data_IF_691905885285
#
_entry.id   IF_691905885285
#
_cell.length_a   1.000
_cell.length_b   1.000
_cell.length_c   1.000
_cell.angle_alpha   90.00
_cell.angle_beta   90.00
_cell.angle_gamma   90.00
#
_symmetry.space_group_name_H-M   'P 1'
#
loop_
_entity.id
_entity.type
_entity.pdbx_description
1 polymer ?
#
# COMPACT_ATOMS: atom_id res chain seq x y z
N UNK A 1 3.36 7.81 6.95
CA UNK A 1 4.83 6.44 7.38
C UNK A 1 5.82 6.54 6.65
N UNK A 2 5.52 7.21 5.57
CA UNK A 2 6.92 6.87 4.49
C UNK A 2 7.95 8.30 4.92
N UNK A 3 7.24 9.15 5.44
CA UNK A 3 7.79 10.63 5.70
C UNK A 3 7.90 11.33 7.07
N UNK A 4 8.25 10.21 8.67
CA UNK A 4 7.64 10.83 9.62
C UNK A 4 8.93 11.61 10.11
N UNK A 5 10.01 11.06 9.54
CA UNK A 5 11.42 11.91 10.04
C UNK A 5 12.30 11.85 8.47
N UNK A 6 13.57 12.95 8.63
CA UNK A 6 14.33 12.83 7.87
C UNK A 6 15.21 11.31 7.22
N UNK A 7 15.66 10.97 8.89
CA UNK A 7 16.50 9.51 8.58
C UNK A 7 15.82 8.16 8.17
N UNK A 8 14.63 8.59 8.39
CA UNK A 8 13.70 7.55 7.99
C UNK A 8 12.80 7.76 6.63
N UNK A 9 12.94 8.92 6.15
CA UNK A 9 12.26 8.74 4.83
C UNK A 9 12.49 8.43 3.37
N UNK A 10 11.74 7.64 2.79
CA UNK A 10 11.82 7.16 1.83
C UNK A 10 11.51 8.22 0.68
N UNK A 11 10.81 8.81 1.06
CA UNK A 11 10.37 10.23 0.11
C UNK A 11 11.38 11.02 0.29
N UNK A 12 12.55 11.32 1.47
CA UNK A 12 13.58 12.34 0.98
C UNK A 12 14.69 11.25 0.41
N UNK A 13 14.80 10.05 0.27
CA UNK A 13 16.17 9.46 -0.25
C UNK A 13 15.63 9.37 -1.57
N UNK A 14 14.52 8.94 -2.03
CA UNK A 14 14.31 8.64 -3.35
C UNK A 14 14.36 9.93 -4.45
N UNK A 15 13.75 11.39 -3.85
CA UNK A 15 14.10 12.55 -4.22
C UNK A 15 15.72 12.89 -4.22
N UNK A 16 16.56 12.75 -3.40
CA UNK A 16 18.06 12.86 -3.05
C UNK A 16 18.16 11.82 -4.36
N UNK A 17 17.98 10.65 -4.88
CA UNK A 17 18.37 9.78 -6.25
C UNK A 17 18.10 10.46 -7.35
N UNK A 18 17.33 11.55 -7.66
CA UNK A 18 17.18 12.84 -8.72
C UNK A 18 16.16 12.35 -9.01
N UNK A 19 14.93 11.76 -8.55
CA UNK A 19 13.46 11.33 -9.02
C UNK A 19 12.60 12.62 -8.65
N UNK A 20 11.38 12.78 -9.37
CA UNK A 20 10.76 13.69 -9.26
C UNK A 20 9.11 12.94 -8.56
N UNK A 21 8.74 13.64 -7.60
CA UNK A 21 7.80 12.04 -7.07
C UNK A 21 6.67 13.06 -6.36
N UNK A 22 6.06 12.91 -6.50
CA UNK A 22 4.01 12.92 -6.34
C UNK A 22 3.61 12.24 -5.25
N UNK A 23 3.30 12.68 -4.30
CA UNK A 23 2.34 11.50 -2.87
C UNK A 23 0.98 12.08 -2.99
N UNK A 24 0.38 10.97 -3.05
CA UNK A 24 -1.05 11.21 -3.11
C UNK A 24 -1.56 11.27 -1.46
N UNK A 25 -1.55 12.17 -1.08
CA UNK A 25 -2.50 12.59 0.45
C UNK A 25 -3.83 12.34 0.05
N UNK A 26 -4.35 10.93 1.17
CA UNK A 26 -5.81 10.96 1.20
C UNK A 26 -7.02 11.77 2.09
N UNK A 27 -7.84 12.02 1.45
CA UNK A 27 -8.96 12.60 2.16
C UNK A 27 -9.47 11.64 3.30
N UNK A 28 -9.70 11.66 4.88
CA UNK A 28 -9.68 11.43 5.59
C UNK A 28 -11.94 11.21 5.52
N UNK A 29 -12.42 10.29 5.31
CA UNK A 29 -13.74 10.60 4.64
C UNK A 29 -14.78 10.41 5.90
N UNK A 30 -15.92 11.35 5.89
CA UNK A 30 -16.70 11.67 6.82
C UNK A 30 -18.08 10.90 6.43
N UNK A 31 -19.08 10.71 6.96
CA UNK A 31 -20.47 10.17 6.71
C UNK A 31 -20.92 10.69 5.54
N UNK A 32 -21.09 11.84 4.75
CA UNK A 32 -20.62 12.23 3.37
C UNK A 32 -20.27 11.41 2.46
N UNK A 33 -19.20 10.92 2.62
CA UNK A 33 -18.01 10.18 1.58
C UNK A 33 -18.59 8.91 1.72
N UNK A 34 -19.24 8.29 2.81
CA UNK A 34 -19.74 6.86 2.79
C UNK A 34 -20.05 6.28 1.64
N UNK A 35 -20.73 6.79 0.83
CA UNK A 35 -21.49 6.71 -0.56
C UNK A 35 -20.28 6.64 -2.02
N UNK A 36 -18.53 6.58 -1.36
CA UNK A 36 -17.47 6.44 -2.52
C UNK A 36 -17.47 4.80 -2.24
N UNK A 37 -17.02 4.50 -3.74
CA UNK A 37 -16.86 2.93 -4.04
C UNK A 37 -14.95 3.02 -4.17
N UNK A 38 -15.05 1.65 -4.61
CA UNK A 38 -13.59 1.00 -4.95
C UNK A 38 -13.54 2.03 -6.59
N UNK A 39 -14.66 2.47 -7.26
CA UNK A 39 -14.53 3.49 -8.64
C UNK A 39 -14.20 4.58 -8.15
N UNK A 40 -14.95 5.39 -7.37
CA UNK A 40 -14.58 6.38 -6.89
C UNK A 40 -12.57 6.66 -6.55
N UNK A 41 -12.34 5.97 -5.99
CA UNK A 41 -11.09 5.89 -5.64
C UNK A 41 -9.84 6.02 -6.61
N UNK A 42 -10.55 4.87 -7.76
CA UNK A 42 -9.63 4.66 -8.88
C UNK A 42 -9.91 5.43 -10.31
N UNK A 43 -11.08 6.09 -9.99
CA UNK A 43 -11.30 7.33 -11.67
C UNK A 43 -10.36 8.75 -10.93
N UNK A 44 -11.31 9.20 -9.65
CA UNK A 44 -11.18 10.55 -9.15
C UNK A 44 -9.34 10.45 -8.17
N UNK A 45 -9.29 9.04 -7.85
CA UNK A 45 -7.76 9.32 -7.15
C UNK A 45 -6.65 9.00 -7.87
N UNK A 46 -6.72 7.41 -8.44
CA UNK A 46 -5.44 6.81 -9.05
C UNK A 46 -5.10 7.52 -10.36
N UNK A 47 -6.16 7.50 -11.28
CA UNK A 47 -6.36 8.24 -12.32
C UNK A 47 -6.10 9.50 -12.78
N UNK A 48 -6.48 10.19 -11.50
CA UNK A 48 -6.63 11.70 -11.52
C UNK A 48 -5.24 12.17 -11.10
N UNK A 49 -4.72 11.44 -10.35
CA UNK A 49 -3.25 12.28 -9.87
C UNK A 49 -2.32 11.49 -10.99
N UNK A 50 -2.49 10.43 -11.78
CA UNK A 50 -1.74 10.44 -12.95
C UNK A 50 -2.36 11.11 -13.96
N UNK A 51 -2.64 11.82 -14.13
CA UNK A 51 -3.39 12.65 -15.32
C UNK A 51 -2.78 14.01 -14.61
N UNK A 52 -2.78 14.25 -13.56
CA UNK A 52 -2.16 15.30 -13.29
C UNK A 52 -0.90 15.75 -13.06
N UNK A 53 -0.20 14.33 -12.51
CA UNK A 53 1.25 14.66 -12.93
C UNK A 53 1.79 14.04 -14.12
N UNK A 54 1.15 13.64 -14.96
CA UNK A 54 1.66 13.63 -16.72
C UNK A 54 1.58 15.30 -17.09
N UNK A 55 0.42 15.49 -16.61
CA UNK A 55 0.28 17.35 -17.43
C UNK A 55 1.57 18.39 -16.43
N UNK A 56 1.61 18.45 -15.02
CA UNK A 56 2.66 19.13 -14.54
C UNK A 56 4.04 18.55 -15.14
N UNK A 57 4.27 17.35 -15.38
CA UNK A 57 5.68 17.08 -15.74
C UNK A 57 5.78 17.12 -17.34
N UNK A 58 4.88 16.97 -17.85
CA UNK A 58 5.08 16.86 -19.46
C UNK A 58 5.31 15.20 -20.11
N UNK A 59 5.47 14.73 -18.92
CA UNK A 59 5.73 13.03 -19.59
C UNK A 59 3.96 12.47 -20.09
N UNK A 60 4.71 11.48 -21.03
CA UNK A 60 3.51 10.39 -21.70
C UNK A 60 3.19 9.56 -20.62
N UNK A 61 4.13 9.12 -19.57
CA UNK A 61 4.42 8.07 -18.55
C UNK A 61 4.85 7.67 -17.33
N UNK A 62 4.55 7.34 -16.17
CA UNK A 62 4.88 7.65 -14.78
C UNK A 62 4.93 5.96 -14.60
N UNK A 63 5.81 6.10 -12.99
CA UNK A 63 5.80 5.04 -12.63
C UNK A 63 5.27 4.76 -11.64
N UNK A 64 4.66 3.99 -11.07
CA UNK A 64 3.43 4.22 -9.48
C UNK A 64 3.73 3.03 -8.63
N UNK A 65 3.65 3.44 -8.03
CA UNK A 65 3.67 2.56 -6.34
C UNK A 65 2.63 2.58 -5.37
N UNK A 66 1.93 1.45 -5.36
CA UNK A 66 1.29 1.29 -3.80
C UNK A 66 1.32 0.51 -2.79
N UNK A 67 0.93 1.33 -1.85
CA UNK A 67 1.42 0.62 -0.56
C UNK A 67 0.02 -0.20 0.11
N UNK A 68 0.25 -1.36 0.73
CA UNK A 68 -1.30 -2.08 1.25
C UNK A 68 -2.58 -2.12 0.74
N UNK A 69 -3.51 -1.30 0.96
CA UNK A 69 -4.70 -1.51 0.39
C UNK A 69 -4.26 -0.48 -1.03
N UNK A 70 -4.01 0.61 -0.73
CA UNK A 70 -3.74 1.48 -2.29
C UNK A 70 -2.48 0.41 -3.15
N UNK A 71 -1.71 -0.85 -2.87
CA UNK A 71 -1.72 -1.94 -4.13
C UNK A 71 -2.62 -2.45 -4.48
N UNK A 72 -3.55 -3.00 -3.38
CA UNK A 72 -4.38 -3.51 -4.21
C UNK A 72 -5.47 -2.67 -5.24
N UNK A 73 -5.56 -1.81 -4.54
CA UNK A 73 -6.41 -0.47 -5.09
C UNK A 73 -5.87 -0.40 -6.48
N UNK A 74 -4.31 -0.28 -6.68
CA UNK A 74 -3.74 0.06 -8.01
C UNK A 74 -3.23 -1.18 -8.65
N UNK A 75 -3.46 -2.43 -8.40
CA UNK A 75 -3.89 -3.14 -9.23
C UNK A 75 -5.12 -3.30 -10.13
N UNK A 76 -6.33 -2.77 -9.30
CA UNK A 76 -7.64 -2.87 -10.30
C UNK A 76 -7.00 -2.18 -10.56
N UNK A 77 -6.93 -0.87 -10.67
CA UNK A 77 -6.46 0.58 -11.56
C UNK A 77 -5.70 0.04 -12.57
N UNK A 78 -4.66 -0.82 -12.68
CA UNK A 78 -3.81 -1.34 -14.01
C UNK A 78 -4.45 -2.50 -14.53
N UNK A 79 -5.03 -2.93 -14.14
CA UNK A 79 -6.00 -4.08 -14.73
C UNK A 79 -7.57 -3.11 -15.86
N UNK A 80 -7.55 -2.04 -15.32
CA UNK A 80 -9.14 -1.53 -16.22
C UNK A 80 -8.46 -0.82 -16.77
N UNK A 81 -6.94 0.29 -16.42
CA UNK A 81 -6.44 1.06 -17.70
C UNK A 81 -6.08 -0.16 -19.15
N UNK A 82 -5.41 -1.34 -18.50
CA UNK A 82 -5.33 -2.12 -20.08
C UNK A 82 -6.57 -2.62 -20.36
N UNK A 83 -8.22 -2.69 -19.74
CA UNK A 83 -9.06 -2.69 -20.65
C UNK A 83 -9.33 -1.65 -20.91
N UNK A 84 -9.03 -0.43 -20.93
CA UNK A 84 -9.40 0.28 -21.62
C UNK A 84 -8.20 0.74 -22.47
N UNK A 85 -7.02 0.56 -23.32
CA UNK A 85 -5.99 0.80 -23.36
C UNK A 85 -5.01 1.88 -23.40
N UNK A 86 -5.18 2.24 -22.48
CA UNK A 86 -4.22 3.12 -21.42
C UNK A 86 -3.44 2.85 -20.67
N UNK A 87 -2.14 3.72 -21.53
CA UNK A 87 -0.03 3.05 -21.05
C UNK A 87 -0.03 4.31 -20.57
N UNK A 88 -0.62 4.89 -19.48
CA UNK A 88 0.36 5.75 -18.61
C UNK A 88 1.00 5.33 -17.73
N UNK A 89 0.38 4.37 -17.12
CA UNK A 89 1.70 3.74 -16.22
C UNK A 89 2.74 2.82 -17.22
N UNK A 90 4.05 3.04 -16.80
CA UNK A 90 5.17 2.52 -17.22
C UNK A 90 5.47 1.12 -16.58
N UNK A 91 5.41 1.12 -15.21
CA UNK A 91 5.81 0.47 -14.59
C UNK A 91 5.30 0.53 -12.93
N UNK A 92 5.27 -0.40 -12.45
CA UNK A 92 4.39 -0.22 -11.03
C UNK A 92 5.17 -1.07 -9.81
N UNK A 93 5.50 -0.53 -8.57
CA UNK A 93 5.72 -1.13 -7.27
C UNK A 93 4.62 -1.38 -6.49
N UNK A 94 4.74 -2.32 -5.66
CA UNK A 94 3.73 -2.95 -4.80
C UNK A 94 4.67 -2.71 -3.33
N UNK A 95 4.13 -2.17 -2.12
CA UNK A 95 5.04 -2.42 -0.55
C UNK A 95 3.62 -3.28 -0.17
N UNK A 96 3.90 -4.64 0.25
CA UNK A 96 3.35 -5.26 1.25
C UNK A 96 1.57 -5.40 0.76
N UNK A 97 1.16 -5.73 -1.09
CA UNK A 97 -0.07 -5.68 -1.50
C UNK A 97 -0.28 -7.26 -1.62
N UNK A 98 -1.76 -7.10 -1.15
CA UNK A 98 -2.16 -8.43 -1.54
C UNK A 98 -3.60 -8.08 -2.49
N UNK A 99 -3.61 -9.24 -3.86
CA UNK A 99 -3.91 -9.43 -4.35
C UNK A 99 -5.10 -10.98 -4.56
N UNK A 100 -4.41 -11.52 -4.11
CA UNK A 100 -5.15 -13.18 -3.48
C UNK A 100 -4.87 -13.16 -2.39
N UNK A 101 -6.30 -13.32 -1.88
CA UNK A 101 -6.83 -13.57 -0.73
C UNK A 101 -7.59 -14.95 0.05
N UNK A 102 -7.20 -16.00 -1.12
CA UNK A 102 -7.51 -17.45 -0.88
C UNK A 102 -6.82 -17.95 0.68
N UNK A 103 -5.64 -17.32 1.16
CA UNK A 103 -5.55 -18.01 2.45
C UNK A 103 -5.20 -16.63 2.95
N UNK A 104 -5.86 -16.38 4.05
CA UNK A 104 -5.80 -15.11 4.99
C UNK A 104 -5.06 -15.06 5.92
N UNK A 105 -4.24 -16.12 6.68
CA UNK A 105 -3.59 -16.78 7.42
C UNK A 105 -4.99 -15.90 8.98
N UNK A 106 -3.98 -15.29 10.08
CA UNK A 106 -4.19 -14.81 11.11
C UNK A 106 -5.60 -13.69 10.86
N UNK A 107 -5.74 -13.39 9.77
CA UNK A 107 -7.04 -12.12 9.25
C UNK A 107 -8.29 -13.44 9.20
N UNK A 108 -8.23 -14.53 8.49
CA UNK A 108 -9.55 -15.60 8.39
C UNK A 108 -10.46 -15.13 8.82
N UNK A 109 -10.76 -15.16 10.54
CA UNK A 109 -11.34 -15.05 11.43
C UNK A 109 -12.19 -13.62 11.13
N UNK A 110 -11.12 -12.60 10.61
CA UNK A 110 -12.08 -11.20 10.23
C UNK A 110 -12.93 -11.05 9.01
N UNK A 111 -13.13 -12.45 8.45
CA UNK A 111 -13.28 -12.43 7.17
C UNK A 111 -14.79 -13.33 7.05
N UNK A 112 -14.66 -14.08 8.39
CA UNK A 112 -16.46 -14.63 8.44
C UNK A 112 -17.20 -13.89 8.63
N UNK A 113 -18.59 -14.39 8.12
CA UNK A 113 -19.80 -13.73 7.22
C UNK A 113 -19.99 -12.65 8.80
N UNK A 114 -20.64 -13.35 9.90
CA UNK A 114 -20.96 -13.17 11.06
C UNK A 114 -20.03 -11.30 11.24
N UNK A 115 -18.77 -11.01 11.21
CA UNK A 115 -17.92 -10.77 11.01
C UNK A 115 -18.25 -9.60 10.50
N UNK A 116 -17.87 -9.49 9.16
CA UNK A 116 -18.54 -8.59 8.08
C UNK A 116 -19.69 -8.20 7.88
N UNK A 117 -20.72 -8.92 8.89
CA UNK A 117 -22.33 -8.42 8.74
C UNK A 117 -21.68 -7.01 10.13
N UNK A 118 -21.56 -7.51 10.96
CA UNK A 118 -21.22 -6.99 11.75
C UNK A 118 -20.20 -5.35 11.52
N UNK A 119 -19.64 -5.36 10.71
CA UNK A 119 -18.92 -3.81 9.46
C UNK A 119 -19.71 -3.93 9.17
N UNK A 120 -20.77 -4.25 8.70
CA UNK A 120 -22.06 -3.94 7.38
C UNK A 120 -23.14 -2.82 8.30
N UNK A 121 -23.49 -3.00 9.42
CA UNK A 121 -24.31 -2.64 10.46
C UNK A 121 -23.35 -0.95 11.13
N UNK A 122 -22.18 -1.28 11.47
CA UNK A 122 -21.36 -0.56 11.62
C UNK A 122 -21.18 0.81 10.58
N UNK A 123 -21.26 0.73 9.59
CA UNK A 123 -20.73 1.50 7.83
C UNK A 123 -22.57 1.54 7.56
N UNK A 124 -23.89 0.79 8.05
CA UNK A 124 -25.05 1.35 7.98
C UNK A 124 -24.98 2.68 9.03
N UNK A 125 -25.02 2.56 10.12
CA UNK A 125 -24.88 3.68 11.24
C UNK A 125 -24.34 4.61 10.92
N UNK A 126 -22.99 5.17 10.51
CA UNK A 126 -22.05 5.91 10.39
C UNK A 126 -21.88 6.12 9.17
N UNK A 127 -21.78 5.66 8.18
CA UNK A 127 -21.57 6.17 6.58
C UNK A 127 -19.74 5.17 6.53
N UNK A 128 -19.44 5.45 7.48
CA UNK A 128 -17.83 5.01 7.18
C UNK A 128 -17.63 4.07 8.27
N UNK A 129 -16.20 2.77 7.94
CA UNK A 129 -15.72 2.01 8.92
C UNK A 129 -15.09 3.07 9.29
N UNK A 130 -15.18 3.72 10.87
CA UNK A 130 -14.34 4.25 11.36
C UNK A 130 -12.87 3.55 12.08
N UNK A 131 -12.02 4.64 11.94
CA UNK A 131 -10.33 4.46 12.27
C UNK A 131 -10.45 3.65 13.34
N UNK A 132 -11.27 4.14 14.67
CA UNK A 132 -10.77 2.95 15.63
C UNK A 132 -10.95 1.67 15.59
N UNK A 133 -11.81 1.13 15.16
CA UNK A 133 -12.03 -0.33 14.80
C UNK A 133 -11.29 -0.92 14.20
N UNK A 134 -10.57 0.13 13.19
CA UNK A 134 -9.37 -0.66 12.39
C UNK A 134 -8.01 -1.18 13.28
N UNK A 135 -8.06 0.38 14.62
CA UNK A 135 -6.82 0.39 14.89
C UNK A 135 -7.23 -0.23 16.10
N UNK A 136 -8.09 -1.01 16.35
CA UNK A 136 -8.22 -2.07 17.14
C UNK A 136 -8.03 -3.13 17.12
N UNK A 137 -8.56 -3.26 15.50
CA UNK A 137 -8.81 -5.35 15.15
C UNK A 137 -6.91 -5.49 14.63
N UNK A 138 -6.53 -4.02 13.85
CA UNK A 138 -4.47 -4.50 13.88
C UNK A 138 -4.13 -4.47 15.42
N UNK A 139 -4.41 -4.05 16.55
CA UNK A 139 -3.80 -3.85 17.51
C UNK A 139 -4.33 -5.13 18.31
N UNK A 140 -4.99 -5.81 17.98
CA UNK A 140 -5.52 -7.58 18.81
C UNK A 140 -4.89 -8.75 17.75
N UNK A 141 -4.71 -8.17 16.47
CA UNK A 141 -3.74 -9.25 15.90
C UNK A 141 -2.07 -9.30 16.59
N UNK A 142 -1.67 -8.24 17.32
CA UNK A 142 -0.88 -8.59 18.05
C UNK A 142 -0.70 -8.00 19.61
N UNK A 143 -1.92 -8.27 19.87
CA UNK A 143 -2.53 -7.76 21.29
C UNK A 143 -1.23 -7.98 22.55
N UNK A 144 -0.31 -9.22 22.29
CA UNK A 144 1.11 -9.41 23.41
C UNK A 144 1.87 -8.18 23.15
N UNK A 145 1.98 -7.66 21.78
CA UNK A 145 3.36 -6.38 21.55
C UNK A 145 2.31 -5.06 21.80
N UNK A 146 1.29 -4.67 21.75
CA UNK A 146 0.83 -3.64 21.48
C UNK A 146 -0.42 -3.00 22.59
N UNK A 147 -0.46 -4.58 23.03
CA UNK A 147 -1.81 -4.26 24.27
C UNK A 147 -0.87 -4.55 25.99
N UNK A 148 -1.19 -6.04 25.77
CA UNK A 148 -0.29 -6.27 27.41
C UNK A 148 0.98 -5.95 27.57
N UNK A 149 1.82 -6.26 26.69
CA UNK A 149 3.16 -5.73 26.47
C UNK A 149 3.47 -4.25 27.56
N UNK A 150 2.57 -3.12 26.82
CA UNK A 150 2.70 -2.21 27.59
C UNK A 150 2.10 -1.60 28.51
N UNK A 151 0.77 -2.75 28.73
CA UNK A 151 0.18 -2.42 29.85
C UNK A 151 1.15 -3.08 31.22
N UNK A 152 1.28 -4.27 30.67
CA UNK A 152 2.63 -4.67 31.83
C UNK A 152 3.89 -3.77 32.06
N UNK A 153 4.20 -3.51 31.03
CA UNK A 153 5.64 -2.24 31.75
C UNK A 153 5.14 -0.97 32.20
N UNK A 154 3.94 -1.03 31.55
CA UNK A 154 3.22 0.75 32.05
C UNK A 154 2.50 0.70 33.78
N UNK A 155 1.67 -0.40 33.79
CA UNK A 155 0.66 -0.02 35.15
C UNK A 155 1.81 -1.54 35.90
N UNK A 156 2.13 -2.20 35.87
CA UNK A 156 2.87 -3.09 36.83
C UNK A 156 4.66 -3.03 37.05
N UNK A 157 5.28 -2.56 36.04
CA UNK A 157 6.92 -2.43 36.18
C UNK A 157 6.48 -0.76 36.47
N UNK A 158 5.68 0.11 36.40
CA UNK A 158 6.03 1.79 36.56
C UNK A 158 6.98 2.60 35.28
N UNK A 159 7.09 1.67 34.40
CA UNK A 159 7.79 2.51 33.12
C UNK A 159 6.73 2.67 32.35
N UNK A 160 7.66 4.19 31.93
CA UNK A 160 6.74 5.68 31.26
C UNK A 160 7.21 4.90 29.70
N UNK A 161 5.51 4.67 29.45
CA UNK A 161 5.55 4.34 28.11
C UNK A 161 6.17 5.79 26.98
N UNK A 162 7.19 4.83 26.12
CA UNK A 162 8.05 5.49 25.02
C UNK A 162 6.80 6.62 24.11
N UNK A 163 7.30 7.98 23.98
CA UNK A 163 6.73 8.94 23.20
C UNK A 163 7.64 8.69 22.13
N UNK A 164 6.71 8.19 20.97
CA UNK A 164 7.61 8.15 19.49
C UNK A 164 6.89 8.49 18.18
N UNK A 165 7.14 9.09 17.08
CA UNK A 165 6.54 9.28 16.30
C UNK A 165 5.37 8.45 15.33
N UNK A 166 5.99 7.19 15.36
CA UNK A 166 5.57 5.95 15.10
C UNK A 166 4.06 5.57 16.25
N UNK A 167 3.81 5.87 16.90
CA UNK A 167 2.88 5.64 17.70
C UNK A 167 2.00 6.73 17.37
N UNK A 168 2.50 7.68 17.90
CA UNK A 168 1.57 9.28 17.23
C UNK A 168 0.52 8.80 15.60
N UNK A 169 1.60 8.50 14.27
CA UNK A 169 1.29 8.00 13.36
C UNK A 169 0.10 7.03 13.35
N UNK A 170 0.43 6.11 14.22
CA UNK A 170 -0.56 4.73 14.29
C UNK A 170 -2.10 5.10 14.87
N UNK A 171 -1.98 6.41 16.03
CA UNK A 171 -3.18 6.45 16.43
C UNK A 171 -4.15 7.72 15.83
N UNK A 172 -3.06 7.94 14.22
CA UNK A 172 -4.27 9.28 13.51
C UNK A 172 -4.53 8.42 12.55
N UNK A 173 -5.29 7.40 12.58
CA UNK A 173 -5.63 6.62 11.49
C UNK A 173 -6.78 7.19 10.52
N UNK A 174 -6.96 6.59 9.19
CA UNK A 174 -8.34 7.13 8.65
C UNK A 174 -9.32 6.08 8.70
N UNK A 175 -10.60 6.88 8.75
CA UNK A 175 -12.07 6.05 8.37
C UNK A 175 -11.63 5.30 6.64
N UNK A 176 -12.52 4.40 6.20
CA UNK A 176 -13.41 4.23 5.15
C UNK A 176 -14.34 4.41 4.90
N UNK A 177 -14.44 4.34 3.76
CA UNK A 177 -15.89 4.73 2.84
C UNK A 177 -17.05 3.72 3.11
N UNK A 178 -18.35 3.71 3.75
CA UNK A 178 -19.15 1.99 3.77
C UNK A 178 -18.98 1.36 2.55
N UNK A 179 -19.40 2.05 1.23
CA UNK A 179 -19.72 1.34 -0.08
C UNK A 179 -18.05 0.31 -0.16
N UNK A 180 -16.76 1.27 -0.19
CA UNK A 180 -15.70 1.23 -0.68
C UNK A 180 -14.79 -0.45 0.40
N UNK A 181 -15.25 0.01 1.64
CA UNK A 181 -15.37 -0.93 2.51
C UNK A 181 -15.85 -2.47 2.07
N UNK A 182 -17.64 -2.17 1.61
CA UNK A 182 -17.82 -3.42 1.70
C UNK A 182 -17.87 -4.57 0.24
N UNK A 183 -17.76 -3.71 -0.65
CA UNK A 183 -16.75 -3.93 -2.03
C UNK A 183 -15.52 -4.47 -1.61
N UNK A 184 -14.57 -4.19 -0.88
CA UNK A 184 -13.32 -4.40 -0.78
C UNK A 184 -13.79 -6.13 0.28
N UNK A 185 -14.03 -6.13 0.96
CA UNK A 185 -14.80 -7.34 2.19
C UNK A 185 -15.18 -8.67 1.14
N UNK A 186 -16.22 -7.85 0.70
CA UNK A 186 -17.32 -9.42 0.41
C UNK A 186 -16.41 -9.26 -1.59
N UNK A 187 -16.08 -8.26 -1.78
CA UNK A 187 -15.65 -9.16 -3.00
C UNK A 187 -14.64 -9.31 -3.66
N UNK A 188 -13.47 -8.66 -3.06
CA UNK A 188 -12.16 -8.96 -2.78
C UNK A 188 -11.77 -10.15 -2.15
N UNK A 189 -12.28 -9.75 -0.31
CA UNK A 189 -11.41 -10.75 0.38
C UNK A 189 -12.25 -11.88 0.31
N UNK A 190 -13.57 -11.90 0.77
CA UNK A 190 -14.17 -13.26 0.45
C UNK A 190 -14.77 -13.91 -0.42
N UNK A 191 -14.79 -12.82 -1.61
CA UNK A 191 -14.96 -13.57 -2.87
C UNK A 191 -14.12 -14.16 -3.80
N UNK A 192 -12.74 -13.45 -3.07
CA UNK A 192 -11.26 -13.88 -3.61
C UNK A 192 -12.06 -13.08 -5.13
N UNK A 193 -12.40 -12.35 -5.75
CA UNK A 193 -13.15 -12.35 -7.15
C UNK A 193 -12.11 -12.49 -8.58
N UNK A 194 -10.85 -11.23 -7.83
CA UNK A 194 -10.12 -10.65 -8.43
C UNK A 194 -8.87 -11.41 -9.37
N UNK A 195 -8.97 -12.94 -8.57
CA UNK A 195 -8.18 -14.01 -8.98
C UNK A 195 -8.45 -15.17 -9.94
N UNK A 196 -10.21 -15.26 -9.56
CA UNK A 196 -11.03 -16.08 -9.28
C UNK A 196 -11.66 -15.46 -10.89
N UNK A 197 -13.16 -15.50 -10.67
CA UNK A 197 -13.83 -15.55 -11.85
C UNK A 197 -14.02 -13.88 -12.13
N UNK A 198 -13.43 -13.20 -11.77
CA UNK A 198 -13.16 -11.39 -12.22
C UNK A 198 -13.98 -10.72 -11.24
N UNK A 199 -13.82 -9.60 -10.77
CA UNK A 199 -14.41 -8.52 -10.29
C UNK A 199 -14.82 -7.19 -11.40
N UNK A 200 -16.10 -7.19 -11.10
CA UNK A 200 -16.91 -6.31 -11.88
C UNK A 200 -16.41 -4.85 -10.98
N UNK A 201 -15.69 -4.25 -11.98
CA UNK A 201 -15.41 -2.92 -11.40
C UNK A 201 -15.52 -1.73 -12.87
N UNK A 202 -16.07 -0.43 -13.03
CA UNK A 202 -16.01 0.74 -13.98
C UNK A 202 -16.76 -0.15 -15.61
N UNK A 203 -18.03 -1.02 -15.12
CA UNK A 203 -18.67 -1.68 -16.34
C UNK A 203 -17.14 -2.28 -17.16
N UNK A 204 -16.16 -2.85 -16.54
CA UNK A 204 -15.33 -4.07 -16.79
C UNK A 204 -15.25 -5.53 -16.10
N UNK A 205 -14.91 -6.57 -16.31
CA UNK A 205 -14.47 -7.46 -15.68
C UNK A 205 -12.98 -7.69 -15.31
N UNK A 206 -12.67 -7.16 -14.49
CA UNK A 206 -11.27 -7.60 -13.83
C UNK A 206 -10.42 -8.69 -13.53
N UNK A 207 -9.32 -9.14 -13.83
CA UNK A 207 -8.37 -9.96 -13.15
C UNK A 207 -7.48 -9.88 -13.18
N UNK A 208 -6.66 -9.72 -12.01
CA UNK A 208 -5.09 -9.65 -11.77
C UNK A 208 -4.00 -10.05 -12.71
N UNK A 209 -4.16 -11.26 -13.75
CA UNK A 209 -3.99 -11.41 -15.24
C UNK A 209 -3.57 -10.23 -15.97
N UNK A 210 -4.35 -9.22 -16.00
CA UNK A 210 -5.01 -8.48 -16.84
C UNK A 210 -3.38 -6.89 -16.46
N UNK A 211 -3.05 -7.18 -15.21
CA UNK A 211 -1.80 -6.68 -14.77
C UNK A 211 -0.28 -7.06 -15.83
N UNK A 212 0.06 -6.31 -16.79
CA UNK A 212 1.02 -6.90 -17.52
C UNK A 212 1.94 -6.29 -17.49
N UNK A 213 2.59 -5.19 -17.15
CA UNK A 213 3.56 -3.77 -16.92
C UNK A 213 4.35 -4.21 -16.48
N UNK A 214 5.92 -4.60 -16.27
CA UNK A 214 7.03 -4.16 -15.16
C UNK A 214 6.78 -4.10 -14.36
N UNK A 215 6.68 -5.40 -12.90
CA UNK A 215 6.27 -4.71 -11.57
C UNK A 215 7.66 -5.05 -10.49
N UNK A 216 7.22 -4.57 -9.79
CA UNK A 216 8.60 -5.34 -8.43
C UNK A 216 7.68 -5.18 -7.03
N UNK A 217 7.91 -6.13 -6.30
CA UNK A 217 7.15 -5.95 -5.09
C UNK A 217 8.03 -6.11 -4.42
N UNK A 218 7.60 -5.68 -3.06
CA UNK A 218 8.38 -5.64 -1.65
C UNK A 218 7.50 -6.27 -0.34
N UNK A 219 7.73 -7.17 -0.16
CA UNK A 219 7.20 -7.76 1.31
C UNK A 219 7.61 -8.09 2.40
N UNK A 220 7.31 -8.22 3.48
CA UNK A 220 7.89 -8.51 4.70
C UNK A 220 7.71 -9.83 5.68
N UNK A 221 9.05 -10.29 6.02
CA UNK A 221 9.34 -11.67 6.39
C UNK A 221 7.96 -11.98 7.63
N UNK A 222 7.70 -10.56 8.48
CA UNK A 222 6.91 -10.93 9.76
C UNK A 222 5.76 -10.53 9.53
N UNK A 223 5.62 -9.70 8.53
CA UNK A 223 4.09 -9.28 7.96
C UNK A 223 3.33 -9.98 8.78
N UNK A 224 2.27 -9.42 9.92
CA UNK A 224 0.94 -10.39 10.03
C UNK A 224 -0.10 -9.86 9.29
N UNK A 225 -0.19 -8.67 8.68
CA UNK A 225 -1.42 -7.97 8.14
C UNK A 225 -1.22 -8.12 6.18
N UNK A 226 -0.21 -8.50 5.81
CA UNK A 226 -0.33 -8.78 4.61
C UNK A 226 1.08 -9.79 4.57
N UNK A 227 0.38 -11.19 4.57
CA UNK A 227 1.47 -12.05 4.79
C UNK A 227 2.32 -12.41 3.33
N UNK A 228 3.36 -12.20 3.24
CA UNK A 228 4.21 -12.30 1.97
C UNK A 228 4.29 -13.11 1.38
N UNK A 229 3.59 -14.60 1.91
CA UNK A 229 3.95 -15.51 1.04
C UNK A 229 1.84 -15.81 -0.15
N UNK A 230 1.17 -14.83 0.52
CA UNK A 230 0.01 -14.33 -0.25
C UNK A 230 0.11 -13.48 -1.16
N UNK A 231 1.01 -12.45 -0.77
CA UNK A 231 1.26 -11.70 -2.08
C UNK A 231 2.28 -12.25 -2.89
N UNK A 232 2.94 -13.25 -2.63
CA UNK A 232 4.07 -13.54 -3.43
C UNK A 232 3.08 -14.40 -4.37
N UNK A 233 1.66 -15.47 -3.93
CA UNK A 233 0.90 -15.77 -4.54
C UNK A 233 -0.15 -15.14 -5.97
N UNK A 234 -0.07 -13.97 -5.36
CA UNK A 234 -1.19 -12.76 -5.80
C UNK A 234 -0.45 -12.53 -6.45
N UNK A 235 0.90 -11.94 -6.71
CA UNK A 235 1.89 -11.35 -7.49
C UNK A 235 2.46 -12.40 -8.77
N UNK A 236 2.62 -13.74 -8.35
CA UNK A 236 2.76 -14.78 -9.39
C UNK A 236 1.46 -14.91 -10.40
N UNK A 237 0.21 -14.92 -9.78
CA UNK A 237 -0.85 -14.46 -11.01
C UNK A 237 -1.15 -13.71 -12.01
N UNK A 238 0.16 -12.24 -11.95
CA UNK A 238 -0.53 -11.52 -12.59
C UNK A 238 0.04 -11.77 -13.63
N UNK A 239 -0.14 -11.05 -15.24
CA UNK A 239 0.38 -11.27 -16.61
C UNK A 239 1.55 -10.79 -16.61
N UNK A 240 1.98 -9.92 -15.85
CA UNK A 240 3.11 -9.16 -16.34
C UNK A 240 4.90 -10.45 -16.67
N UNK A 241 5.07 -9.73 -17.63
CA UNK A 241 6.24 -11.05 -18.17
C UNK A 241 7.45 -10.08 -17.20
N UNK A 242 7.89 -9.16 -16.83
CA UNK A 242 9.33 -8.62 -16.01
C UNK A 242 8.84 -8.54 -14.52
N UNK A 243 9.05 -9.56 -13.81
CA UNK A 243 8.60 -9.57 -11.89
C UNK A 243 9.71 -9.26 -11.57
N UNK A 244 9.86 -8.74 -10.57
CA UNK A 244 10.66 -8.67 -9.32
C UNK A 244 10.00 -9.01 -8.20
N UNK A 245 10.32 -9.64 -7.24
CA UNK A 245 10.07 -9.71 -5.57
C UNK A 245 11.16 -9.83 -5.01
N UNK A 246 10.39 -8.99 -3.51
CA UNK A 246 11.57 -8.88 -2.47
C UNK A 246 11.10 -8.96 -0.78
N UNK A 247 11.76 -10.16 -0.08
CA UNK A 247 11.10 -10.22 1.17
C UNK A 247 12.14 -9.59 1.91
N UNK A 248 11.88 -8.58 2.36
CA UNK A 248 12.67 -7.82 3.60
C UNK A 248 12.35 -8.02 4.81
N UNK A 249 13.60 -8.11 5.56
CA UNK A 249 13.33 -8.34 7.26
C UNK A 249 12.49 -7.22 8.08
N UNK A 250 11.80 -8.10 8.98
CA UNK A 250 10.70 -7.62 9.65
C UNK A 250 9.52 -7.00 9.24
N UNK A 251 8.63 -6.67 9.76
CA UNK A 251 6.80 -6.24 9.77
C UNK A 251 6.66 -5.28 8.79
N UNK A 252 5.38 -5.33 8.38
CA UNK A 252 4.77 -4.17 7.56
C UNK A 252 4.98 -2.86 7.60
N UNK A 253 5.40 -2.74 8.10
CA UNK A 253 6.08 -1.04 8.47
C UNK A 253 7.56 -0.84 8.73
N UNK A 254 8.14 -1.51 9.75
CA UNK A 254 9.70 -1.51 9.58
C UNK A 254 10.77 -2.68 8.81
N UNK A 255 9.87 -3.43 7.86
CA UNK A 255 10.54 -3.77 6.59
C UNK A 255 10.64 -3.11 5.45
N UNK A 256 9.36 -2.30 4.83
CA UNK A 256 9.88 -1.38 4.12
C UNK A 256 10.08 -0.04 4.46
N UNK A 257 10.13 0.58 5.59
CA UNK A 257 10.81 1.35 6.07
C UNK A 257 11.67 1.09 6.53
N UNK A 258 13.07 1.24 5.69
CA UNK A 258 14.96 0.23 5.95
C UNK A 258 15.65 1.35 5.03
N UNK A 259 15.78 2.14 5.89
CA UNK A 259 17.00 3.67 5.38
C UNK A 259 18.19 2.32 5.27
N UNK A 260 19.28 2.82 4.06
CA UNK A 260 20.03 1.92 4.02
C UNK A 260 21.26 2.66 4.81
N UNK A 261 21.02 3.67 5.52
CA UNK A 261 21.57 4.53 6.88
C UNK A 261 22.02 3.64 8.01
N UNK A 262 20.80 3.04 8.13
CA UNK A 262 20.98 2.59 9.12
C UNK A 262 21.53 0.80 9.39
N UNK A 263 21.35 0.36 8.17
CA UNK A 263 21.72 -1.23 8.44
C UNK A 263 21.19 -2.53 9.00
N UNK A 264 20.32 -2.14 9.89
CA UNK A 264 19.23 -2.95 10.71
C UNK A 264 18.78 -3.89 9.86
N UNK A 265 18.06 -4.30 8.72
CA UNK A 265 17.29 -5.29 8.61
C UNK A 265 18.06 -5.48 7.09
N UNK A 266 18.11 -6.54 6.56
CA UNK A 266 18.24 -7.16 5.32
C UNK A 266 17.15 -7.59 4.00
N UNK A 267 17.26 -8.63 3.64
CA UNK A 267 16.37 -8.72 2.52
C UNK A 267 16.82 -10.09 1.74
N UNK A 268 15.82 -10.97 1.43
CA UNK A 268 15.69 -11.86 0.24
C UNK A 268 15.64 -11.79 -1.17
N UNK A 269 16.46 -11.97 -2.37
CA UNK A 269 15.76 -11.77 -3.35
C UNK A 269 15.96 -13.33 -4.09
N UNK A 270 15.17 -13.74 -5.15
CA UNK A 270 15.37 -15.33 -5.83
C UNK A 270 15.17 -14.38 -7.69
N UNK A 271 16.05 -14.43 -8.52
CA UNK A 271 16.11 -14.55 -9.96
C UNK A 271 14.87 -15.26 -10.30
N UNK A 272 14.96 -16.46 -9.87
CA UNK A 272 13.70 -17.49 -10.45
C UNK A 272 12.10 -17.09 -9.47
N UNK A 273 10.94 -17.23 -10.60
CA UNK A 273 9.65 -17.17 -9.88
C UNK A 273 9.03 -18.35 -9.56
N UNK A 274 9.80 -19.52 -9.10
CA UNK A 274 8.95 -20.64 -8.93
C UNK A 274 7.63 -20.10 -8.67
N UNK A 275 6.04 -21.37 -9.09
CA UNK A 275 4.72 -21.48 -8.46
C UNK A 275 4.59 -21.32 -6.97
N UNK A 276 5.60 -22.30 -6.26
CA UNK A 276 4.77 -22.42 -4.89
C UNK A 276 6.40 -21.33 -3.99
N UNK A 277 5.63 -20.24 -3.11
CA UNK A 277 6.13 -19.57 -2.39
C UNK A 277 7.43 -20.21 -1.68
N UNK A 278 7.47 -21.27 -1.19
CA UNK A 278 8.29 -22.24 -0.44
C UNK A 278 9.38 -22.55 -1.01
N UNK A 279 9.13 -22.82 -2.70
CA UNK A 279 10.39 -23.43 -3.43
C UNK A 279 11.02 -22.02 -3.95
N UNK A 280 10.51 -20.64 -4.24
CA UNK A 280 11.43 -19.24 -3.80
C UNK A 280 12.06 -19.09 -2.63
N UNK A 281 11.73 -19.32 -1.67
CA UNK A 281 12.19 -19.14 -0.57
C UNK A 281 13.60 -20.01 -0.04
N UNK A 282 13.36 -21.41 -0.46
CA UNK A 282 14.57 -22.35 -0.57
C UNK A 282 15.88 -21.67 -1.40
N UNK A 283 15.37 -21.13 -2.63
CA UNK A 283 16.42 -20.83 -3.46
C UNK A 283 16.83 -19.23 -3.50
N UNK A 284 15.67 -18.45 -2.40
CA UNK A 284 16.37 -17.02 -1.78
C UNK A 284 17.95 -16.91 -1.88
N UNK A 285 18.43 -16.11 -2.09
CA UNK A 285 19.73 -15.29 -1.40
C UNK A 285 19.68 -14.61 -0.31
N UNK A 286 19.82 -14.14 0.83
CA UNK A 286 19.56 -13.04 1.56
C UNK A 286 21.07 -12.13 1.20
N UNK A 287 20.76 -11.10 1.11
CA UNK A 287 21.41 -9.60 1.17
C UNK A 287 21.61 -8.90 2.21
N UNK A 288 22.83 -8.49 2.98
CA UNK A 288 22.66 -7.67 4.36
C UNK A 288 22.07 -6.18 3.69
N UNK A 289 21.60 -5.19 4.70
CA UNK A 289 21.23 -4.11 4.48
C UNK A 289 19.91 -3.79 3.38
N UNK A 290 19.56 -2.50 3.24
CA UNK A 290 18.21 -2.03 3.27
C UNK A 290 18.20 -2.36 1.14
N UNK A 291 16.66 -2.75 1.04
CA UNK A 291 16.25 -3.33 -0.38
C UNK A 291 16.12 -1.53 -1.41
N UNK A 292 16.43 -0.83 -0.47
CA UNK A 292 16.04 0.38 -1.31
C UNK A 292 17.11 0.78 -2.55
N UNK A 293 18.38 0.60 -2.55
CA UNK A 293 18.99 0.56 -3.66
C UNK A 293 18.97 -0.25 -4.69
N UNK A 294 18.03 -1.38 -4.74
CA UNK A 294 17.78 -2.60 -5.23
C UNK A 294 16.91 -1.91 -5.91
N UNK A 295 15.94 -1.61 -5.52
CA UNK A 295 14.50 -0.64 -6.09
C UNK A 295 15.14 0.31 -6.89
N UNK A 296 15.46 0.67 -6.50
CA UNK A 296 16.25 2.42 -6.95
C UNK A 296 16.77 2.12 -8.71
N UNK A 297 18.05 0.97 -8.69
CA UNK A 297 18.24 0.24 -9.61
C UNK A 297 17.49 -0.40 -10.51
N UNK A 298 16.32 -0.87 -9.75
CA UNK A 298 15.02 -0.91 -11.06
C UNK A 298 14.73 -0.12 -11.61
N UNK A 299 13.68 0.49 -10.49
CA UNK A 299 12.94 1.74 -11.27
C UNK A 299 13.94 2.69 -12.23
N UNK A 300 15.24 2.83 -12.11
CA UNK A 300 16.47 3.83 -12.89
C UNK A 300 16.48 3.48 -14.11
N UNK A 301 16.22 1.95 -14.46
CA UNK A 301 16.55 1.19 -15.63
C UNK A 301 14.85 1.67 -16.72
N UNK A 302 13.60 2.36 -15.61
CA UNK A 302 12.51 2.36 -16.04
C UNK A 302 12.24 3.66 -16.16
N UNK A 303 13.03 4.58 -15.64
CA UNK A 303 12.91 6.32 -15.83
C UNK A 303 13.79 6.60 -17.12
N UNK A 304 13.16 7.54 -17.48
CA UNK A 304 14.37 8.84 -18.37
C UNK A 304 15.61 9.00 -17.90
N UNK A 305 16.33 10.02 -18.43
CA UNK A 305 17.81 10.39 -18.28
C UNK A 305 17.50 11.75 -17.76
N UNK A 306 18.76 11.76 -16.69
CA UNK A 306 18.73 12.90 -15.71
C UNK A 306 17.95 14.55 -16.23
N UNK A 307 17.55 15.26 -15.98
CA UNK A 307 17.13 16.23 -16.43
C UNK A 307 17.51 17.62 -15.11
N UNK A 308 17.81 19.12 -15.42
CA UNK A 308 17.60 19.58 -14.46
C UNK A 308 16.09 19.94 -13.65
N UNK A 309 16.53 20.31 -11.87
CA UNK A 309 15.42 19.65 -11.10
C UNK A 309 14.10 20.89 -11.76
N UNK A 310 13.06 20.24 -11.91
CA UNK A 310 11.58 20.56 -12.58
C UNK A 310 11.73 21.41 -10.68
N UNK A 311 10.50 23.23 -11.77
CA UNK A 311 10.09 23.42 -10.20
C UNK A 311 8.68 23.06 -9.56
N UNK A 312 8.49 23.74 -8.94
CA UNK A 312 7.02 23.04 -7.94
C UNK A 312 6.10 24.02 -8.90
N UNK A 313 4.86 23.20 -9.04
CA UNK A 313 3.89 23.17 -10.32
C UNK A 313 3.95 23.19 -11.54
N UNK A 314 3.31 23.99 -12.03
CA UNK A 314 3.24 23.76 -13.87
C UNK A 314 2.10 23.54 -14.86
N UNK A 315 2.06 23.90 -15.57
CA UNK A 315 1.20 23.95 -16.17
C UNK A 315 -0.63 24.29 -16.09
N UNK A 316 -0.30 25.25 -14.78
CA UNK A 316 -1.63 26.03 -14.83
C UNK A 316 -1.88 25.27 -12.87
N UNK A 317 -0.80 24.65 -12.36
CA UNK A 317 -0.94 23.61 -11.35
C UNK A 317 0.00 24.59 -10.25
N UNK A 318 -0.37 25.77 -9.72
CA UNK A 318 0.92 26.73 -8.61
C UNK A 318 0.23 25.96 -7.39
N UNK A 319 1.45 26.12 -6.71
CA UNK A 319 2.00 25.64 -5.41
C UNK A 319 1.09 26.02 -4.30
N UNK A 320 0.40 25.14 -3.68
CA UNK A 320 -0.99 25.89 -2.74
C UNK A 320 -0.47 26.25 -1.65
N UNK A 321 0.68 25.41 -1.09
CA UNK A 321 1.47 25.84 0.59
C UNK A 321 2.36 24.52 0.30
N UNK A 322 3.45 24.94 1.78
CA UNK A 322 4.80 24.06 1.92
C UNK A 322 4.13 22.53 2.34
N UNK A 323 4.79 21.45 2.10
CA UNK A 323 4.24 20.13 2.83
C UNK A 323 4.53 20.28 4.10
N UNK A 324 4.02 19.60 5.14
CA UNK A 324 2.62 18.67 4.53
C UNK A 324 1.46 19.15 4.43
N UNK A 325 1.36 20.77 4.52
CA UNK A 325 0.49 21.40 4.66
C UNK A 325 -0.43 21.47 5.64
N UNK A 326 -1.55 22.01 5.50
CA UNK A 326 -2.78 21.97 6.77
C UNK A 326 -3.89 20.96 6.99
N UNK A 327 -4.22 20.09 6.36
CA UNK A 327 -5.33 18.88 5.96
C UNK A 327 -4.88 18.22 7.53
N UNK A 328 -3.64 17.92 7.74
CA UNK A 328 -3.16 17.34 8.52
C UNK A 328 -3.21 17.06 9.89
N UNK A 329 -3.51 18.60 9.97
CA UNK A 329 -4.09 19.35 11.17
C UNK A 329 -5.50 19.28 11.91
N UNK A 330 -6.38 18.29 10.89
CA UNK A 330 -7.64 18.26 10.56
C UNK A 330 -8.16 16.68 11.60
N UNK A 331 -8.93 17.14 12.50
CA UNK A 331 -9.17 15.80 12.96
C UNK A 331 -10.43 15.06 12.23
N UNK A 332 -10.90 13.96 12.16
CA UNK A 332 -11.72 12.88 11.64
C UNK A 332 -13.40 13.19 12.07
N UNK A 333 -13.92 14.06 10.96
CA UNK A 333 -15.32 13.80 11.42
C UNK A 333 -15.75 12.63 11.75
N UNK A 334 -16.49 12.38 12.88
CA UNK A 334 -17.18 10.96 13.39
C UNK A 334 -18.81 11.02 13.32
#
# INVERSE_FOLDING_TARGET
ILDLKAENSLIKWITEQGYTLFVVSWRNPGRAQGIWGMEDYIETGFKEAIRVTKEITGEKQVNAVGYCIAGTTLHLTLADMKAKGDTSVKSATFFTALTDFGEQGEFTPFLQDDFVDGIEEEVADYGVLRSVIMSRTMSFLRSNDLVYGPAIKSYMMGETPPAFDLLFWNGDATNLPGKMVMEYLRGLCQKNAFVGEGYELLGERLHVRDVEIPLFAVTCETDHIAAWRDCYRGFGMTGAKDKTFVVSQSGHIAGVVNPPSKKKYGHYTNEELPEAAADWWEGATFHEGSWWPRWEGWLGKRSGTMIPARELGGNGYEPLCAAPGTYVKLKPEV
#
